data_IF_344741841094
#
_entry.id   IF_344741841094
#
_cell.length_a   1.000
_cell.length_b   1.000
_cell.length_c   1.000
_cell.angle_alpha   90.00
_cell.angle_beta   90.00
_cell.angle_gamma   90.00
#
_symmetry.space_group_name_H-M   'P 1'
#
loop_
_entity.id
_entity.type
_entity.pdbx_description
1 polymer ?
#
# COMPACT_ATOMS: atom_id res chain seq x y z
N UNK A 1 -12.75 -11.88 59.96
CA UNK A 1 -11.80 -11.65 59.37
C UNK A 1 -12.31 -12.73 57.45
N UNK A 2 -13.66 -12.54 57.40
CA UNK A 2 -13.86 -12.87 55.90
C UNK A 2 -14.45 -12.33 55.03
N UNK A 3 -14.63 -10.64 55.52
CA UNK A 3 -15.33 -9.54 54.70
C UNK A 3 -13.76 -8.96 53.77
N UNK A 4 -12.37 -9.13 54.42
CA UNK A 4 -11.21 -8.41 53.68
C UNK A 4 -10.59 -9.41 52.44
N UNK A 5 -10.73 -10.55 52.21
CA UNK A 5 -10.20 -11.45 50.85
C UNK A 5 -11.21 -11.32 49.58
N UNK A 6 -12.62 -11.19 49.40
CA UNK A 6 -13.50 -10.58 48.53
C UNK A 6 -12.71 -8.80 48.23
N UNK A 7 -12.64 -8.55 49.09
CA UNK A 7 -12.22 -6.66 48.16
C UNK A 7 -10.48 -6.74 47.83
N UNK A 8 -10.04 -7.52 48.40
CA UNK A 8 -8.86 -7.59 47.84
C UNK A 8 -8.32 -8.76 46.28
N UNK A 9 -9.56 -9.38 46.07
CA UNK A 9 -10.07 -10.54 45.21
C UNK A 9 -10.69 -9.32 43.87
N UNK A 10 -11.27 -8.39 43.68
CA UNK A 10 -11.59 -7.57 43.39
C UNK A 10 -10.74 -6.42 42.70
N UNK A 11 -10.10 -6.25 43.46
CA UNK A 11 -8.78 -5.35 43.42
C UNK A 11 -7.75 -5.62 42.09
N UNK A 12 -7.50 -7.22 42.94
CA UNK A 12 -6.59 -7.92 42.11
C UNK A 12 -7.07 -8.48 40.82
N UNK A 13 -8.19 -8.59 40.46
CA UNK A 13 -9.07 -9.05 39.00
C UNK A 13 -9.13 -7.61 38.29
N UNK A 14 -9.53 -6.26 38.69
CA UNK A 14 -9.37 -5.31 38.31
C UNK A 14 -7.90 -5.10 38.03
N UNK A 15 -6.99 -4.89 38.71
CA UNK A 15 -5.48 -4.83 38.32
C UNK A 15 -5.24 -5.64 36.72
N UNK A 16 -5.37 -7.04 37.14
CA UNK A 16 -5.10 -7.74 36.23
C UNK A 16 -6.23 -7.33 34.77
N UNK A 17 -7.05 -6.85 34.76
CA UNK A 17 -7.61 -6.17 33.78
C UNK A 17 -7.37 -5.22 32.73
N UNK A 18 -6.76 -4.45 34.01
CA UNK A 18 -5.92 -2.59 33.62
C UNK A 18 -4.91 -3.35 32.92
N UNK A 19 -3.65 -4.04 33.69
CA UNK A 19 -2.87 -4.73 32.91
C UNK A 19 -2.86 -5.27 31.26
N UNK A 20 -3.73 -5.74 31.51
CA UNK A 20 -4.32 -6.74 30.25
C UNK A 20 -4.75 -5.77 28.68
N UNK A 21 -5.73 -4.79 29.24
CA UNK A 21 -5.92 -3.49 28.37
C UNK A 21 -5.14 -2.76 27.81
N UNK A 22 -3.93 -2.77 28.99
CA UNK A 22 -2.55 -1.74 28.21
C UNK A 22 -1.97 -2.74 27.62
N UNK A 23 -1.17 -3.61 28.01
CA UNK A 23 -0.43 -4.24 26.81
C UNK A 23 -1.48 -4.79 25.46
N UNK A 24 -3.03 -5.04 25.54
CA UNK A 24 -3.89 -4.93 24.04
C UNK A 24 -3.41 -3.64 23.73
N UNK A 25 -3.71 -2.76 23.93
CA UNK A 25 -3.39 -1.33 23.08
C UNK A 25 -2.13 -1.13 22.68
N UNK A 26 -1.19 -1.25 23.72
CA UNK A 26 0.27 -1.10 23.11
C UNK A 26 0.84 -2.55 21.88
N UNK A 27 0.12 -3.46 21.83
CA UNK A 27 0.05 -4.62 21.21
C UNK A 27 -0.47 -4.48 19.84
N UNK A 28 -1.93 -3.88 20.16
CA UNK A 28 -2.36 -3.16 19.02
C UNK A 28 -1.63 -1.98 17.93
N UNK A 29 -1.19 -0.71 19.21
CA UNK A 29 -0.65 0.60 18.42
C UNK A 29 0.29 0.24 17.85
N UNK A 30 1.23 -0.94 18.33
CA UNK A 30 2.94 -1.57 17.76
C UNK A 30 2.39 -2.39 16.36
N UNK A 31 1.15 -3.23 16.31
CA UNK A 31 1.07 -3.72 15.00
C UNK A 31 0.96 -2.37 13.77
N UNK A 32 0.45 -1.76 14.07
CA UNK A 32 0.19 -0.24 13.17
C UNK A 32 1.41 -0.29 12.27
N UNK A 33 2.88 -0.09 13.41
CA UNK A 33 3.89 0.45 12.58
C UNK A 33 4.23 -0.53 11.85
N UNK A 34 4.34 -1.71 12.11
CA UNK A 34 4.95 -3.15 10.88
C UNK A 34 3.95 -3.05 9.69
N UNK A 35 2.94 -2.29 9.90
CA UNK A 35 2.54 -2.50 8.25
C UNK A 35 2.50 -1.17 7.67
N UNK A 36 2.62 0.20 7.95
CA UNK A 36 3.71 1.43 7.64
C UNK A 36 4.59 1.48 6.99
N UNK A 37 5.19 0.49 7.13
CA UNK A 37 6.81 0.42 6.79
C UNK A 37 6.87 -0.70 5.24
N UNK A 38 5.52 -1.14 4.67
CA UNK A 38 5.50 -1.39 3.00
C UNK A 38 4.90 -0.86 2.58
N UNK A 39 3.66 0.33 2.90
CA UNK A 39 2.77 0.71 2.27
C UNK A 39 2.40 1.67 3.47
N UNK A 40 3.08 3.29 3.26
CA UNK A 40 1.79 3.96 3.70
C UNK A 40 1.61 4.73 3.07
N UNK A 41 0.51 4.99 3.96
CA UNK A 41 -0.73 6.10 3.61
C UNK A 41 -1.89 5.72 3.05
N UNK A 42 -3.13 5.27 2.90
CA UNK A 42 -4.35 6.01 2.92
C UNK A 42 -5.27 5.39 3.83
N UNK A 43 -5.27 5.98 4.91
CA UNK A 43 -6.12 6.72 6.04
C UNK A 43 -7.69 7.95 5.38
N UNK A 44 -8.40 7.12 4.67
CA UNK A 44 -9.34 7.72 3.63
C UNK A 44 -10.19 6.45 3.23
N UNK A 45 -10.35 6.01 3.33
CA UNK A 45 -11.41 5.08 2.70
C UNK A 45 -12.60 4.39 4.24
N UNK A 46 -13.07 5.13 5.17
CA UNK A 46 -14.17 5.76 6.09
C UNK A 46 -15.43 5.74 4.97
N UNK A 47 -15.41 4.67 4.26
CA UNK A 47 -16.77 4.43 3.33
C UNK A 47 -16.44 3.03 2.46
N UNK A 48 -16.67 2.30 3.05
CA UNK A 48 -17.13 1.18 2.62
C UNK A 48 -15.93 -0.04 1.63
N UNK A 49 -16.66 -1.18 2.15
CA UNK A 49 -15.52 -2.39 1.16
C UNK A 49 -15.98 -1.69 -0.08
N UNK A 50 -15.16 -1.45 -0.78
CA UNK A 50 -15.27 -1.18 -2.39
C UNK A 50 -14.75 -2.69 -2.40
N UNK A 51 -15.24 -3.73 -2.62
CA UNK A 51 -14.94 -4.75 -3.37
C UNK A 51 -14.03 -4.41 -4.62
N UNK A 52 -12.80 -4.75 -4.59
CA UNK A 52 -11.81 -4.51 -5.84
C UNK A 52 -13.10 -5.45 -6.80
N UNK A 53 -13.03 -4.81 -8.01
CA UNK A 53 -13.08 -5.58 -8.92
C UNK A 53 -12.62 -6.65 -9.66
N UNK A 54 -12.90 -8.01 -9.90
CA UNK A 54 -11.74 -8.46 -10.12
C UNK A 54 -10.96 -8.57 -11.23
N UNK A 55 -11.22 -7.71 -12.00
CA UNK A 55 -10.33 -7.09 -13.38
C UNK A 55 -9.26 -6.13 -12.23
N UNK A 56 -9.48 -5.17 -11.58
CA UNK A 56 -8.49 -4.25 -10.83
C UNK A 56 -7.86 -5.62 -9.51
N UNK A 57 -8.34 -6.39 -9.18
CA UNK A 57 -7.20 -7.21 -8.43
C UNK A 57 -6.41 -8.22 -9.34
N UNK A 58 -6.81 -8.54 -10.29
CA UNK A 58 -5.61 -9.15 -11.74
C UNK A 58 -5.03 -8.21 -12.14
N UNK A 59 -5.15 -7.33 -12.57
CA UNK A 59 -4.02 -5.65 -12.35
C UNK A 59 -2.98 -5.45 -11.97
N UNK A 60 -3.47 -5.76 -10.12
CA UNK A 60 -2.50 -5.70 -8.95
C UNK A 60 -1.45 -7.09 -9.33
N UNK A 61 -1.97 -8.13 -9.07
CA UNK A 61 -1.34 -8.95 -9.06
C UNK A 61 -0.83 -8.95 -10.31
N UNK A 62 -0.77 -8.56 -12.02
CA UNK A 62 -0.06 -8.91 -12.61
C UNK A 62 0.97 -7.29 -12.24
N UNK A 63 0.88 -6.59 -12.08
CA UNK A 63 1.96 -5.58 -11.52
C UNK A 63 3.04 -6.08 -10.67
N UNK A 64 2.47 -6.81 -9.36
CA UNK A 64 3.33 -7.52 -8.88
C UNK A 64 4.50 -8.12 -9.30
N UNK A 65 3.82 -9.31 -9.74
CA UNK A 65 4.39 -9.94 -11.09
C UNK A 65 5.33 -9.31 -11.77
N UNK A 66 5.30 -8.43 -12.54
CA UNK A 66 5.96 -7.92 -13.27
C UNK A 66 7.18 -7.18 -12.67
N UNK A 67 6.98 -6.19 -11.32
CA UNK A 67 7.48 -5.77 -10.34
C UNK A 67 8.96 -6.46 -9.73
N UNK A 68 8.53 -7.82 -9.51
CA UNK A 68 9.33 -9.08 -9.04
C UNK A 68 10.23 -9.33 -9.91
N UNK A 69 9.60 -9.91 -11.35
CA UNK A 69 10.25 -10.31 -11.96
C UNK A 69 11.15 -9.47 -12.79
N UNK A 70 10.87 -7.84 -12.96
CA UNK A 70 12.04 -6.67 -13.20
C UNK A 70 13.39 -6.37 -11.90
N UNK A 71 12.83 -6.79 -10.92
CA UNK A 71 13.49 -6.36 -9.48
C UNK A 71 13.22 -4.70 -9.59
N UNK A 72 12.03 -4.00 -9.63
CA UNK A 72 11.76 -3.14 -9.72
C UNK A 72 11.93 -2.10 -7.72
N UNK A 73 11.68 -1.33 -7.65
CA UNK A 73 12.34 -0.71 -6.57
C UNK A 73 11.09 -0.68 -6.00
N UNK A 74 10.50 -0.36 -4.37
CA UNK A 74 9.36 -0.07 -3.77
C UNK A 74 8.48 1.42 -4.98
N UNK A 75 9.42 2.61 -4.71
CA UNK A 75 9.09 3.85 -5.67
C UNK A 75 8.96 3.52 -6.96
N UNK A 76 9.35 2.29 -7.95
CA UNK A 76 9.43 2.41 -9.21
C UNK A 76 7.85 1.17 -9.46
N UNK A 77 7.78 0.56 -8.15
CA UNK A 77 6.54 0.04 -8.15
C UNK A 77 4.92 0.55 -8.21
N UNK A 78 4.98 1.43 -7.23
CA UNK A 78 4.19 2.66 -7.02
C UNK A 78 3.69 3.18 -8.09
N UNK A 79 5.04 4.11 -9.11
CA UNK A 79 4.74 4.17 -10.83
C UNK A 79 4.26 3.62 -11.64
N UNK A 80 4.90 2.32 -11.48
CA UNK A 80 4.25 1.18 -12.20
C UNK A 80 2.60 1.09 -12.14
N UNK A 81 2.53 0.76 -11.27
CA UNK A 81 0.78 0.50 -10.39
C UNK A 81 0.15 1.61 -11.07
N UNK A 82 0.02 2.98 -10.89
CA UNK A 82 -0.41 4.07 -11.59
C UNK A 82 -0.54 4.26 -12.96
N UNK A 83 0.71 3.86 -13.48
CA UNK A 83 0.86 3.82 -14.91
C UNK A 83 -0.62 2.66 -15.19
N UNK A 84 -0.70 1.56 -14.73
CA UNK A 84 -1.50 0.33 -15.04
C UNK A 84 -2.81 0.76 -14.80
N UNK A 85 -3.15 1.81 -13.81
CA UNK A 85 -4.53 2.42 -13.06
C UNK A 85 -4.79 4.00 -14.71
N UNK A 86 -3.90 4.19 -16.03
CA UNK A 86 -4.05 4.63 -16.98
C UNK A 86 -3.40 6.06 -16.49
N UNK A 87 -3.03 6.46 -15.10
CA UNK A 87 -2.99 7.86 -14.67
C UNK A 87 -1.62 8.24 -15.71
N UNK A 88 -1.68 10.07 -16.07
CA UNK A 88 -0.16 10.36 -16.63
C UNK A 88 0.36 11.17 -15.54
N UNK A 89 1.66 11.72 -16.57
CA UNK A 89 3.21 11.73 -15.54
C UNK A 89 2.62 13.16 -14.57
N UNK A 90 1.77 13.80 -15.20
CA UNK A 90 1.04 15.27 -14.30
C UNK A 90 0.23 14.65 -13.01
N UNK A 91 -0.42 13.34 -13.26
CA UNK A 91 -1.31 12.97 -12.19
C UNK A 91 -0.21 12.22 -11.13
N UNK A 92 0.41 11.41 -11.92
CA UNK A 92 1.53 10.40 -11.16
C UNK A 92 2.80 11.27 -9.99
N UNK A 93 2.72 12.79 -10.66
CA UNK A 93 3.81 13.23 -9.66
C UNK A 93 3.28 14.00 -8.88
N UNK A 94 1.91 13.99 -9.16
CA UNK A 94 1.04 15.03 -8.21
C UNK A 94 0.88 14.10 -6.87
N UNK A 95 0.00 12.96 -6.91
CA UNK A 95 -0.19 11.92 -6.09
C UNK A 95 1.01 11.64 -5.34
N UNK A 96 2.51 10.96 -6.14
CA UNK A 96 3.58 10.77 -5.39
C UNK A 96 4.55 11.91 -4.90
N UNK A 97 3.85 13.04 -5.09
CA UNK A 97 4.24 14.65 -4.20
C UNK A 97 6.28 14.38 -4.73
N UNK A 98 6.38 14.16 -6.11
CA UNK A 98 7.41 14.45 -6.93
C UNK A 98 8.15 15.28 -7.88
N UNK A 99 9.08 15.92 -8.30
CA UNK A 99 9.26 16.60 -9.06
C UNK A 99 9.40 16.05 -10.66
N UNK A 100 9.55 16.65 -11.20
CA UNK A 100 9.56 16.20 -13.01
C UNK A 100 11.18 15.64 -13.30
N UNK A 101 11.92 15.89 -12.50
CA UNK A 101 13.19 15.29 -13.07
C UNK A 101 13.45 13.75 -12.27
N UNK A 102 13.01 13.88 -11.14
CA UNK A 102 12.73 12.51 -10.11
C UNK A 102 11.53 11.34 -11.21
N UNK A 103 10.86 12.16 -11.47
CA UNK A 103 9.81 10.65 -12.37
C UNK A 103 10.06 10.76 -13.17
N UNK A 104 10.82 11.24 -14.07
CA UNK A 104 11.90 11.03 -15.38
C UNK A 104 12.76 10.13 -15.04
N UNK A 105 13.28 10.10 -13.75
CA UNK A 105 14.73 9.26 -13.20
C UNK A 105 14.46 7.83 -13.45
N UNK A 106 12.74 7.88 -12.65
CA UNK A 106 12.56 6.51 -12.15
C UNK A 106 11.25 5.94 -13.28
N UNK A 107 10.89 6.54 -14.15
CA UNK A 107 10.66 5.93 -15.66
C UNK A 107 11.55 5.49 -16.42
N UNK A 108 12.40 6.12 -16.50
CA UNK A 108 14.00 5.94 -17.31
C UNK A 108 14.39 4.19 -16.74
N UNK A 109 14.68 4.39 -15.35
CA UNK A 109 14.94 3.25 -14.94
C UNK A 109 13.91 1.87 -15.17
N UNK A 110 12.61 1.88 -14.69
CA UNK A 110 11.55 1.14 -15.01
C UNK A 110 11.70 0.42 -16.80
N UNK A 111 12.04 1.69 -17.66
CA UNK A 111 12.18 1.02 -18.91
C UNK A 111 13.05 0.29 -19.28
N UNK A 112 14.31 0.77 -19.00
CA UNK A 112 15.67 -0.14 -18.52
C UNK A 112 15.33 -1.13 -18.27
N UNK A 113 15.41 -1.76 -16.72
CA UNK A 113 14.82 -2.83 -15.83
C UNK A 113 14.02 -4.09 -17.08
N UNK A 114 12.92 -3.06 -17.58
CA UNK A 114 11.67 -3.83 -18.06
C UNK A 114 12.40 -3.94 -19.55
N UNK A 115 13.25 -3.58 -20.43
CA UNK A 115 13.72 -3.70 -21.59
C UNK A 115 12.85 -3.07 -22.85
N UNK A 116 12.33 -1.74 -22.33
CA UNK A 116 10.94 -0.97 -22.94
C UNK A 116 11.47 0.15 -23.51
N UNK A 117 11.01 0.72 -24.45
CA UNK A 117 11.67 1.66 -25.10
C UNK A 117 11.26 2.93 -24.80
N UNK A 118 9.60 3.21 -24.35
CA UNK A 118 8.99 3.95 -23.77
C UNK A 118 7.29 3.78 -23.05
N UNK A 119 6.87 4.37 -22.36
CA UNK A 119 5.53 4.30 -21.81
C UNK A 119 4.43 3.62 -22.74
N UNK A 120 4.43 3.66 -24.15
CA UNK A 120 3.30 2.36 -24.88
C UNK A 120 3.53 1.25 -24.83
N UNK A 121 5.48 1.15 -25.23
CA UNK A 121 5.48 -0.29 -24.76
C UNK A 121 5.54 -1.19 -23.44
N UNK A 122 5.93 -0.02 -22.14
CA UNK A 122 5.55 -0.48 -20.78
C UNK A 122 4.04 -0.42 -20.63
N UNK A 123 2.84 0.13 -21.19
CA UNK A 123 1.71 -0.26 -21.11
C UNK A 123 1.35 -1.42 -21.64
N UNK A 124 1.72 -1.55 -22.97
CA UNK A 124 1.52 -3.26 -23.91
C UNK A 124 1.99 -4.50 -23.17
N UNK A 125 3.24 -4.11 -21.95
CA UNK A 125 3.75 -5.26 -20.97
C UNK A 125 2.72 -5.40 -20.11
N UNK A 126 2.27 -4.22 -19.47
CA UNK A 126 1.02 -4.81 -18.52
C UNK A 126 -0.38 -4.88 -19.05
N UNK A 127 -0.32 -5.54 -19.86
CA UNK A 127 -1.53 -5.59 -20.85
C UNK A 127 -2.82 -4.71 -21.07
N UNK A 128 -2.28 -3.76 -20.79
CA UNK A 128 -2.96 -2.36 -20.30
C UNK A 128 -3.74 -2.31 -21.89
N UNK A 129 -4.50 -2.89 -22.75
CA UNK A 129 -4.99 -1.96 -23.50
C UNK A 129 -6.44 -1.25 -23.02
N UNK A 130 -6.23 -0.20 -22.36
CA UNK A 130 -7.44 0.59 -22.16
C UNK A 130 -8.05 1.61 -23.24
N UNK A 131 -9.26 1.64 -22.55
CA UNK A 131 -9.99 1.92 -23.29
C UNK A 131 -9.72 3.83 -23.98
N UNK A 132 -8.84 4.08 -24.11
CA UNK A 132 -8.70 5.81 -23.82
C UNK A 132 -7.54 5.79 -24.80
N UNK A 133 -7.00 5.40 -25.61
CA UNK A 133 -5.73 5.71 -26.70
C UNK A 133 -6.32 6.37 -28.27
N UNK A 134 -6.91 7.14 -27.96
CA UNK A 134 -7.19 7.77 -29.33
C UNK A 134 -6.46 9.39 -28.94
N UNK A 135 -5.27 9.40 -29.97
CA UNK A 135 -4.77 10.40 -30.47
C UNK A 135 -4.17 11.48 -30.07
#
# INVERSE_FOLDING_TARGET
GALGLAAGAQDTVIAVAVVAMMLAATLILLSERELASKWGVRILDIGGLVEKTPEEERREIHVAELAERFRLTPRETEILHLIAQGKNGPAIRSELFIAEGTFKAHTSHIYEKCGVPNRRALVALLGADGPGGRL
#
